data_IF_326486306257
#
_entry.id   IF_326486306257
#
_cell.length_a   1.000
_cell.length_b   1.000
_cell.length_c   1.000
_cell.angle_alpha   90.00
_cell.angle_beta   90.00
_cell.angle_gamma   90.00
#
_symmetry.space_group_name_H-M   'P 1'
#
loop_
_entity.id
_entity.type
_entity.pdbx_description
1 polymer ?
#
# COMPACT_ATOMS: atom_id res chain seq x y z
N UNK A 1 5.25 -5.92 -12.64
CA UNK A 1 5.69 -5.06 -11.32
C UNK A 1 5.52 -6.14 -10.49
N UNK A 2 7.35 -6.37 -9.55
CA UNK A 2 7.21 -7.09 -8.76
C UNK A 2 6.39 -6.85 -7.37
N UNK A 3 5.69 -7.22 -6.81
CA UNK A 3 5.43 -6.50 -5.68
C UNK A 3 6.23 -6.84 -4.64
N UNK A 4 6.28 -6.08 -3.28
CA UNK A 4 7.47 -6.65 -2.59
C UNK A 4 7.11 -5.77 -1.18
N UNK A 5 5.98 -4.90 -0.86
CA UNK A 5 5.29 -4.45 0.71
C UNK A 5 3.96 -3.81 0.61
N UNK A 6 3.26 -3.72 1.32
CA UNK A 6 1.28 -3.91 1.66
C UNK A 6 1.17 -2.66 2.20
N UNK A 7 0.20 -2.25 2.75
CA UNK A 7 -0.53 -1.47 3.93
C UNK A 7 -1.90 -2.11 3.66
N UNK A 8 -2.46 -2.44 4.86
CA UNK A 8 -3.74 -2.32 5.11
C UNK A 8 -4.64 -1.16 5.47
N UNK A 9 -5.84 -0.70 4.75
CA UNK A 9 -6.29 0.33 4.77
C UNK A 9 -7.84 0.23 5.05
N UNK A 10 -8.31 1.17 5.53
CA UNK A 10 -10.30 0.63 5.43
C UNK A 10 -10.35 1.05 3.96
N UNK A 11 -11.33 0.93 3.53
CA UNK A 11 -12.04 0.86 1.86
C UNK A 11 -12.35 2.50 1.84
N UNK A 12 -12.77 3.04 2.81
CA UNK A 12 -13.32 4.82 3.13
C UNK A 12 -12.58 5.48 3.01
N UNK A 13 -11.20 4.76 3.30
CA UNK A 13 -9.92 5.91 3.63
C UNK A 13 -9.00 5.75 2.04
N UNK A 14 -9.11 5.00 1.44
CA UNK A 14 -8.61 4.72 0.40
C UNK A 14 -8.28 5.85 -1.25
N UNK A 15 -9.50 6.33 -1.08
CA UNK A 15 -9.41 7.59 -2.47
C UNK A 15 -8.42 8.93 -1.57
N UNK A 16 -8.24 8.67 -0.65
CA UNK A 16 -7.07 10.52 0.06
C UNK A 16 -6.02 9.71 0.06
N UNK A 17 -5.85 8.23 -0.01
CA UNK A 17 -4.45 8.02 0.47
C UNK A 17 -3.67 8.15 -1.47
N UNK A 18 -5.07 7.37 -2.42
CA UNK A 18 -4.70 7.38 -3.87
C UNK A 18 -4.44 8.72 -4.48
N UNK A 19 -4.81 9.88 -4.12
CA UNK A 19 -4.90 11.08 -4.45
C UNK A 19 -3.58 11.58 -4.16
N UNK A 20 -2.82 11.23 -2.47
CA UNK A 20 -1.37 11.58 -2.04
C UNK A 20 -0.63 11.13 -2.84
N UNK A 21 -0.36 9.26 -3.30
CA UNK A 21 0.19 8.96 -4.41
C UNK A 21 0.82 9.30 -5.11
N UNK A 22 -0.77 9.35 -5.92
CA UNK A 22 -0.29 9.58 -7.28
C UNK A 22 0.24 11.27 -7.08
N UNK A 23 -0.14 12.35 -6.17
CA UNK A 23 0.43 13.32 -5.94
C UNK A 23 1.98 13.27 -6.29
N UNK A 24 2.31 12.59 -5.42
CA UNK A 24 4.02 12.10 -5.79
C UNK A 24 4.66 11.03 -6.78
N UNK A 25 3.63 10.65 -7.59
CA UNK A 25 4.08 9.71 -8.42
C UNK A 25 4.35 8.44 -8.28
N UNK A 26 3.98 8.06 -7.08
CA UNK A 26 4.18 6.61 -6.59
C UNK A 26 3.11 5.57 -7.64
N UNK A 27 4.09 4.44 -7.76
CA UNK A 27 4.00 2.90 -8.02
C UNK A 27 3.12 2.28 -7.47
N UNK A 28 1.68 2.31 -7.01
CA UNK A 28 0.65 1.30 -6.68
C UNK A 28 0.08 0.11 -7.06
N UNK A 29 -0.29 -0.93 -6.52
CA UNK A 29 -1.68 -1.43 -6.55
C UNK A 29 -2.47 -1.79 -5.41
N UNK A 30 -4.14 -1.49 -5.65
CA UNK A 30 -5.17 -2.23 -4.78
C UNK A 30 -5.41 -3.74 -5.25
N UNK A 31 -5.33 -3.96 -4.09
CA UNK A 31 -5.70 -5.62 -3.85
C UNK A 31 -6.95 -5.68 -2.95
N UNK A 32 -8.17 -6.55 -3.40
CA UNK A 32 -8.91 -7.07 -2.52
C UNK A 32 -8.63 -8.03 -1.41
N UNK A 33 -9.26 -8.02 -0.30
CA UNK A 33 -8.58 -9.53 0.25
C UNK A 33 -8.68 -11.02 -0.16
N UNK A 34 -8.07 -11.70 -0.11
CA UNK A 34 -7.62 -12.97 -0.49
C UNK A 34 -7.23 -14.08 -0.07
N UNK A 35 -7.07 -15.43 -0.32
CA UNK A 35 -6.00 -16.31 0.21
C UNK A 35 -4.82 -16.28 0.31
N UNK A 36 -4.72 -15.60 -0.51
CA UNK A 36 -3.21 -15.05 0.06
C UNK A 36 -2.56 -14.10 0.66
N UNK A 37 -3.83 -13.10 0.44
CA UNK A 37 -3.57 -11.51 1.73
C UNK A 37 -4.87 -11.87 2.42
N UNK A 38 -4.30 -12.03 3.29
CA UNK A 38 -5.62 -11.82 4.53
C UNK A 38 -5.41 -10.23 5.28
N UNK A 39 -6.45 -10.04 4.87
CA UNK A 39 -7.02 -8.48 5.25
C UNK A 39 -8.12 -8.51 6.29
N UNK A 40 -8.13 -7.35 7.00
CA UNK A 40 -10.06 -7.50 7.95
C UNK A 40 -10.74 -7.29 7.57
N UNK A 41 -11.91 -7.38 7.40
CA UNK A 41 -13.29 -7.05 6.59
C UNK A 41 -13.85 -5.65 6.48
N UNK A 42 -13.82 -5.73 5.16
CA UNK A 42 -13.80 -3.94 4.93
C UNK A 42 -12.49 -3.21 4.91
N UNK A 43 -11.56 -4.17 4.75
CA UNK A 43 -10.02 -3.14 4.18
C UNK A 43 -9.02 -3.96 2.81
N UNK A 44 -8.47 -3.30 2.36
CA UNK A 44 -8.42 -3.35 1.12
C UNK A 44 -6.45 -3.22 1.10
N UNK A 45 -5.70 -3.97 0.41
CA UNK A 45 -4.73 -3.54 0.33
C UNK A 45 -3.78 -2.45 -0.65
N UNK A 46 -3.21 -1.18 -0.03
CA UNK A 46 -2.36 -1.05 -1.19
C UNK A 46 -1.16 -1.70 -1.18
N UNK A 47 -0.79 -1.92 -2.26
CA UNK A 47 0.39 -3.07 -2.75
C UNK A 47 1.93 -2.14 -3.45
N UNK A 48 2.98 -2.16 -3.13
CA UNK A 48 3.79 -1.44 -3.70
C UNK A 48 5.12 -2.37 -4.25
N UNK A 49 5.75 -1.78 -4.89
CA UNK A 49 6.98 -2.27 -6.11
C UNK A 49 8.10 -2.03 -4.65
N UNK A 50 9.37 -2.56 -5.08
CA UNK A 50 10.44 -2.38 -4.22
C UNK A 50 10.63 -1.02 -4.77
N UNK A 51 10.41 0.30 -3.63
CA UNK A 51 10.94 1.98 -3.78
C UNK A 51 11.81 2.07 -3.49
N UNK A 52 12.66 2.58 -4.16
CA UNK A 52 13.43 3.76 -3.49
C UNK A 52 13.55 4.39 -2.24
N UNK A 53 14.80 4.37 -1.62
CA UNK A 53 14.65 4.77 0.07
C UNK A 53 13.85 6.04 0.38
N UNK A 54 13.97 7.05 -0.57
CA UNK A 54 13.45 8.63 -0.32
C UNK A 54 11.59 8.23 -0.87
N UNK A 55 11.26 7.88 -1.78
CA UNK A 55 10.11 7.14 -1.82
C UNK A 55 9.59 6.45 -0.86
N UNK A 56 10.14 5.41 -0.86
CA UNK A 56 9.50 4.61 0.62
C UNK A 56 9.41 5.60 2.14
N UNK A 57 10.35 6.66 2.34
CA UNK A 57 10.49 7.48 3.26
C UNK A 57 9.07 8.30 3.50
N UNK A 58 8.50 8.55 2.01
CA UNK A 58 7.53 9.69 2.00
C UNK A 58 6.28 8.78 2.05
N UNK A 59 6.32 7.33 1.69
CA UNK A 59 4.88 6.00 1.99
C UNK A 59 5.26 5.70 3.55
N UNK A 60 5.90 6.01 4.11
CA UNK A 60 6.05 5.47 5.20
C UNK A 60 5.48 6.32 6.10
N UNK A 61 5.73 7.68 6.10
CA UNK A 61 5.06 8.56 7.11
C UNK A 61 3.52 9.28 6.35
N UNK A 62 3.22 9.18 5.43
CA UNK A 62 1.94 8.48 4.70
C UNK A 62 1.12 7.82 5.74
N UNK A 63 1.24 6.88 5.92
CA UNK A 63 0.68 5.58 6.40
C UNK A 63 1.18 5.66 7.73
N UNK A 64 2.08 6.31 8.49
CA UNK A 64 2.67 6.27 9.63
C UNK A 64 3.04 5.08 10.18
N UNK A 65 4.01 4.55 9.48
CA UNK A 65 4.49 3.42 9.90
C UNK A 65 4.77 2.88 8.83
N UNK A 66 5.63 1.09 9.09
CA UNK A 66 6.05 0.21 7.99
C UNK A 66 5.35 -0.82 7.28
N UNK A 67 5.07 -1.04 6.15
CA UNK A 67 4.45 -1.45 5.42
C UNK A 67 4.79 -3.29 5.79
N UNK A 68 3.77 -4.20 5.41
CA UNK A 68 4.21 -5.28 5.80
C UNK A 68 4.66 -6.23 4.42
N UNK A 69 5.11 -7.03 4.48
CA UNK A 69 6.15 -7.89 3.00
C UNK A 69 5.26 -8.19 3.06
N UNK A 70 5.18 -8.26 1.25
CA UNK A 70 4.23 -9.22 0.87
C UNK A 70 4.38 -10.83 0.91
N UNK A 71 3.14 -11.77 0.45
CA UNK A 71 3.30 -12.74 0.50
C UNK A 71 3.99 -13.25 -0.22
N UNK A 72 5.02 -14.17 -0.74
CA UNK A 72 5.82 -15.00 -1.66
C UNK A 72 4.77 -15.86 -2.56
#
# INVERSE_FOLDING_TARGET
MEKSFYYSVNWGEISYLKDALDAIEVPYLIEQPSDRLQLSPGEVAIVFPDLNVRVYNHVRELFNGHGLRYPE
#
